data_IF_892142636741
#
_entry.id   IF_892142636741
#
_cell.length_a   1.000
_cell.length_b   1.000
_cell.length_c   1.000
_cell.angle_alpha   90.00
_cell.angle_beta   90.00
_cell.angle_gamma   90.00
#
_symmetry.space_group_name_H-M   'P 1'
#
loop_
_entity.id
_entity.type
_entity.pdbx_description
1 polymer ?
#
# COMPACT_ATOMS: atom_id res chain seq x y z
N UNK A 1 12.41 -30.87 1.42
CA UNK A 1 13.16 -29.92 1.70
C UNK A 1 12.86 -28.86 0.08
N UNK A 2 12.27 -27.60 0.21
CA UNK A 2 11.79 -26.67 -0.53
C UNK A 2 13.27 -26.95 -1.48
N UNK A 3 12.87 -26.93 -2.53
CA UNK A 3 14.34 -26.70 -3.97
C UNK A 3 14.26 -24.99 -3.56
N UNK A 4 15.65 -24.52 -3.98
CA UNK A 4 15.77 -22.72 -3.80
C UNK A 4 15.34 -22.42 -4.93
N UNK A 5 14.51 -21.51 -5.05
CA UNK A 5 13.49 -21.05 -5.81
C UNK A 5 15.18 -20.14 -7.14
N UNK A 6 14.73 -20.04 -8.18
CA UNK A 6 15.73 -19.80 -9.32
C UNK A 6 15.78 -18.22 -8.86
N UNK A 7 16.87 -17.66 -8.84
CA UNK A 7 17.53 -15.62 -9.01
C UNK A 7 15.81 -15.06 -9.35
N UNK A 8 15.69 -15.33 -10.64
CA UNK A 8 14.55 -14.51 -11.60
C UNK A 8 13.23 -14.67 -10.23
N UNK A 9 12.93 -15.87 -10.29
CA UNK A 9 11.38 -15.96 -9.17
C UNK A 9 11.44 -15.42 -7.75
N UNK A 10 13.00 -15.56 -7.32
CA UNK A 10 13.04 -14.69 -6.14
C UNK A 10 12.99 -13.00 -6.16
N UNK A 11 13.54 -12.49 -7.28
CA UNK A 11 13.24 -11.60 -7.70
C UNK A 11 12.09 -10.81 -8.30
N UNK A 12 11.24 -11.67 -9.00
CA UNK A 12 9.80 -11.45 -9.25
C UNK A 12 8.67 -11.31 -7.73
N UNK A 13 9.30 -12.48 -6.98
CA UNK A 13 8.39 -12.56 -5.46
C UNK A 13 8.62 -11.01 -5.07
N UNK A 14 9.70 -10.35 -4.95
CA UNK A 14 10.09 -9.84 -4.18
C UNK A 14 9.66 -8.23 -4.56
N UNK A 15 9.58 -8.08 -6.35
CA UNK A 15 8.98 -7.03 -6.68
C UNK A 15 7.43 -7.15 -6.69
N UNK A 16 6.68 -7.83 -6.59
CA UNK A 16 5.04 -8.61 -6.17
C UNK A 16 4.93 -7.91 -5.49
N UNK A 17 5.51 -8.45 -3.92
CA UNK A 17 5.45 -8.19 -2.55
C UNK A 17 5.75 -6.15 -2.13
N UNK A 18 6.29 -5.69 -3.17
CA UNK A 18 6.48 -3.88 -3.17
C UNK A 18 5.87 -3.62 -3.80
N UNK A 19 4.81 -3.96 -4.87
CA UNK A 19 3.90 -3.49 -5.81
C UNK A 19 2.66 -3.75 -4.88
N UNK A 20 2.43 -4.74 -4.43
CA UNK A 20 1.20 -5.00 -3.85
C UNK A 20 0.77 -4.04 -2.85
N UNK A 21 2.22 -3.51 -1.84
CA UNK A 21 2.29 -2.79 -0.90
C UNK A 21 1.92 -1.31 -1.29
N UNK A 22 2.66 -0.73 -2.22
CA UNK A 22 2.84 0.29 -2.71
C UNK A 22 1.18 0.52 -3.40
N UNK A 23 0.73 -0.40 -4.20
CA UNK A 23 -1.02 -0.07 -4.44
C UNK A 23 -1.78 -0.14 -3.10
N UNK A 24 -1.50 -1.14 -2.27
CA UNK A 24 -2.91 -0.76 -0.97
C UNK A 24 -2.60 0.50 -0.10
N UNK A 25 -0.99 1.14 0.43
CA UNK A 25 -0.97 2.35 0.43
C UNK A 25 -1.71 3.42 -0.12
N UNK A 26 -1.58 3.23 -1.55
CA UNK A 26 -2.33 4.73 -2.18
C UNK A 26 -3.72 4.22 -2.17
N UNK A 27 -4.08 2.99 -2.64
CA UNK A 27 -5.62 3.06 -2.84
C UNK A 27 -6.30 3.55 -1.08
N UNK A 28 -5.51 3.02 -0.13
CA UNK A 28 -6.77 3.34 1.49
C UNK A 28 -5.90 5.31 1.65
N UNK A 29 -5.04 5.51 0.91
CA UNK A 29 -4.86 6.80 1.49
C UNK A 29 -5.80 7.77 -0.07
N UNK A 30 -6.42 7.14 -0.87
CA UNK A 30 -7.21 7.54 -1.95
C UNK A 30 -8.31 7.63 -1.36
N UNK A 31 -9.17 6.52 -0.28
CA UNK A 31 -10.10 5.88 0.06
C UNK A 31 -10.30 7.10 1.43
N UNK A 32 -9.33 7.20 2.45
CA UNK A 32 -9.52 7.93 3.37
C UNK A 32 -9.34 9.80 2.99
N UNK A 33 -9.27 10.03 1.94
CA UNK A 33 -9.21 11.42 1.55
C UNK A 33 -10.18 11.60 0.55
N UNK A 34 -11.16 10.84 -0.26
CA UNK A 34 -11.92 10.80 -0.70
C UNK A 34 -11.45 11.31 -2.30
N UNK A 35 -10.29 10.85 -2.80
CA UNK A 35 -9.64 10.95 -4.09
C UNK A 35 -10.08 9.97 -4.95
N UNK A 36 -10.40 10.21 -6.11
CA UNK A 36 -10.58 9.26 -7.26
C UNK A 36 -9.79 8.65 -7.29
N UNK A 37 -10.22 7.36 -8.45
CA UNK A 37 -9.43 6.00 -8.45
C UNK A 37 -8.58 5.41 -7.20
N UNK A 38 -9.16 5.57 -6.20
CA UNK A 38 -9.14 4.62 -5.24
C UNK A 38 -9.74 2.87 -5.35
N UNK A 39 -11.06 2.75 -6.26
CA UNK A 39 -11.50 1.91 -6.82
C UNK A 39 -10.43 0.77 -7.59
N UNK A 40 -9.94 1.65 -8.37
CA UNK A 40 -8.85 1.00 -9.89
C UNK A 40 -7.72 0.52 -9.13
N UNK A 41 -7.27 1.71 -7.81
CA UNK A 41 -5.87 0.79 -6.87
C UNK A 41 -6.33 -0.36 -6.41
N UNK A 42 -7.29 -0.22 -5.53
CA UNK A 42 -7.87 -1.66 -4.96
C UNK A 42 -8.29 -2.58 -6.09
N UNK A 43 -8.58 -2.80 -7.05
CA UNK A 43 -8.67 -3.39 -7.98
C UNK A 43 -7.03 -3.99 -9.15
N UNK A 44 -5.57 -2.92 -8.48
CA UNK A 44 -5.06 -3.08 -9.01
C UNK A 44 -3.75 -4.05 -7.79
N UNK A 45 -4.35 -3.60 -6.55
CA UNK A 45 -3.84 -4.46 -5.72
C UNK A 45 -4.35 -6.13 -5.68
N UNK A 46 -5.66 -6.52 -5.50
CA UNK A 46 -6.33 -7.99 -6.17
C UNK A 46 -5.73 -8.43 -7.05
N UNK A 47 -5.10 -7.58 -8.25
CA UNK A 47 -4.93 -8.46 -9.42
C UNK A 47 -3.12 -8.90 -9.17
N UNK A 48 -2.40 -8.01 -8.21
CA UNK A 48 -1.37 -8.55 -7.84
C UNK A 48 -1.56 -9.35 -6.54
N UNK A 49 -2.02 -9.34 -5.87
CA UNK A 49 -2.47 -10.73 -4.68
C UNK A 49 -2.98 -12.32 -5.57
N UNK A 50 -3.74 -12.35 -6.37
CA UNK A 50 -4.11 -12.97 -7.59
C UNK A 50 -2.44 -13.55 -8.49
N UNK A 51 -1.80 -12.81 -8.68
CA UNK A 51 -0.90 -13.45 -9.02
C UNK A 51 0.17 -13.78 -8.20
N UNK A 52 0.62 -13.51 -7.00
CA UNK A 52 1.14 -14.14 -5.48
C UNK A 52 0.65 -15.14 -5.54
N UNK A 53 -1.16 -15.35 -5.42
CA UNK A 53 -1.41 -16.75 -5.37
C UNK A 53 -1.24 -17.52 -6.34
N UNK A 54 -1.63 -17.20 -7.05
CA UNK A 54 -1.18 -18.22 -8.51
C UNK A 54 0.95 -18.80 -8.29
N UNK A 55 1.71 -18.01 -8.63
CA UNK A 55 2.78 -17.84 -8.71
C UNK A 55 3.80 -18.15 -7.55
N UNK A 56 3.33 -18.04 -6.09
CA UNK A 56 3.76 -17.85 -4.65
C UNK A 56 2.85 -18.35 -3.22
N UNK A 57 2.12 -19.50 -3.58
CA UNK A 57 1.29 -19.56 -2.94
C UNK A 57 1.38 -19.77 -1.44
N UNK A 58 2.72 -20.08 -1.21
CA UNK A 58 3.16 -20.29 0.47
C UNK A 58 3.30 -18.86 0.68
N UNK A 59 4.03 -18.38 0.05
CA UNK A 59 4.10 -16.55 0.06
C UNK A 59 2.96 -16.39 0.10
N UNK A 60 1.66 -16.08 -0.47
CA UNK A 60 0.52 -15.38 -0.46
C UNK A 60 -0.19 -15.56 1.04
N UNK A 61 -0.27 -17.09 1.01
CA UNK A 61 -0.76 -17.84 2.08
C UNK A 61 -0.38 -17.02 4.04
N UNK A 62 1.49 -17.12 3.91
CA UNK A 62 2.04 -16.05 4.66
C UNK A 62 1.54 -14.86 5.32
N UNK A 63 1.68 -14.19 3.45
CA UNK A 63 1.52 -12.37 3.87
C UNK A 63 0.03 -12.21 4.35
N UNK A 64 -1.20 -12.80 3.38
CA UNK A 64 -2.19 -12.00 3.66
C UNK A 64 -2.93 -11.82 5.11
N UNK A 65 -3.01 -12.92 5.87
CA UNK A 65 -3.91 -12.19 7.26
C UNK A 65 -3.19 -11.01 7.53
N UNK A 66 -2.23 -10.77 7.58
CA UNK A 66 -1.15 -9.47 8.02
C UNK A 66 -1.47 -8.11 7.11
N UNK A 67 -1.30 -8.71 5.62
CA UNK A 67 -1.96 -7.75 5.05
C UNK A 67 -3.41 -6.94 5.12
N UNK A 68 -4.26 -7.75 5.19
CA UNK A 68 -5.92 -7.38 5.75
C UNK A 68 -5.60 -6.29 6.91
N UNK A 69 -5.10 -7.00 7.84
CA UNK A 69 -4.74 -5.91 9.31
C UNK A 69 -3.84 -5.04 8.90
N UNK A 70 -2.85 -4.59 8.54
CA UNK A 70 -2.13 -3.51 8.37
C UNK A 70 -3.05 -2.88 7.27
N UNK A 71 -3.62 -2.86 6.38
CA UNK A 71 -4.71 -2.09 5.41
C UNK A 71 -5.96 -1.70 5.76
N UNK A 72 -6.32 -2.27 6.91
CA UNK A 72 -7.10 -2.08 7.57
C UNK A 72 -6.77 -0.57 9.42
N UNK A 73 -5.38 -0.81 9.30
CA UNK A 73 -5.03 -0.33 10.61
C UNK A 73 -4.73 1.00 9.49
N UNK A 74 -4.14 1.48 8.56
CA UNK A 74 -4.19 2.73 7.44
C UNK A 74 -5.06 3.45 7.68
N UNK A 75 -6.15 2.62 7.69
CA UNK A 75 -7.61 3.70 7.10
C UNK A 75 -7.77 4.60 8.47
N UNK A 76 -7.67 5.65 8.23
CA UNK A 76 -8.46 6.98 8.53
C UNK A 76 -9.32 8.00 8.02
N UNK A 77 -9.78 8.59 8.75
CA UNK A 77 -10.88 9.60 8.36
C UNK A 77 -9.83 11.13 8.35
N UNK A 78 -10.81 12.04 7.43
CA UNK A 78 -9.94 13.02 7.21
C UNK A 78 -9.71 14.00 7.87
N UNK A 79 -10.85 14.23 9.49
CA UNK A 79 -10.66 14.67 10.76
C UNK A 79 -9.59 14.22 11.53
N UNK A 80 -9.27 13.26 11.73
CA UNK A 80 -8.06 12.31 12.03
C UNK A 80 -6.80 12.39 11.13
N UNK A 81 -6.24 13.15 10.97
CA UNK A 81 -4.84 13.20 10.26
C UNK A 81 -4.14 12.05 10.83
N UNK A 82 -3.42 11.31 10.05
CA UNK A 82 -1.99 10.55 10.14
C UNK A 82 -0.84 10.71 10.19
N UNK A 83 0.01 12.08 9.99
CA UNK A 83 1.07 12.47 9.52
C UNK A 83 2.39 11.14 8.98
N UNK A 84 2.25 10.97 10.91
CA UNK A 84 3.52 9.60 10.10
C UNK A 84 3.16 8.39 9.42
N UNK A 85 2.03 8.16 9.29
CA UNK A 85 1.63 6.50 8.20
C UNK A 85 1.19 7.23 6.99
N UNK A 86 0.38 8.36 6.73
CA UNK A 86 -0.46 8.76 5.43
C UNK A 86 0.70 9.92 4.54
N UNK A 87 0.87 9.96 3.61
CA UNK A 87 1.83 10.49 2.54
C UNK A 87 0.90 11.48 2.08
N UNK A 88 -0.10 11.57 2.40
CA UNK A 88 -1.17 12.72 2.00
C UNK A 88 -1.42 13.70 3.23
N UNK A 89 -1.27 12.81 4.24
CA UNK A 89 -1.51 13.94 5.86
C UNK A 89 -0.13 14.31 5.79
N UNK A 90 0.98 13.74 4.97
CA UNK A 90 2.13 14.12 5.71
C UNK A 90 2.32 15.42 4.40
N UNK A 91 2.06 15.42 3.50
CA UNK A 91 2.23 16.54 2.60
C UNK A 91 1.46 17.77 2.93
N UNK A 92 -0.22 17.56 3.42
CA UNK A 92 -0.86 18.84 4.10
C UNK A 92 0.26 19.66 5.01
N UNK A 93 0.38 18.72 5.93
CA UNK A 93 0.81 18.96 7.28
C UNK A 93 2.81 19.86 7.15
N UNK A 94 3.18 19.72 5.50
CA UNK A 94 4.72 20.33 5.75
C UNK A 94 4.15 22.09 4.78
N UNK A 95 2.98 21.85 4.28
CA UNK A 95 2.41 23.19 3.68
C UNK A 95 2.05 23.97 4.05
N UNK A 96 1.29 23.46 5.46
CA UNK A 96 0.59 24.26 6.66
C UNK A 96 1.18 25.16 7.20
N UNK A 97 3.32 24.76 7.89
CA UNK A 97 4.13 25.18 8.65
C UNK A 97 5.21 26.61 7.62
N UNK A 98 4.50 26.94 6.36
CA UNK A 98 4.92 27.55 5.48
C UNK A 98 4.62 29.02 6.23
N UNK A 99 5.61 29.99 6.87
CA UNK A 99 5.64 31.23 6.97
C UNK A 99 4.44 31.94 6.10
N UNK A 100 3.63 33.19 6.88
CA UNK A 100 2.77 33.93 5.21
C UNK A 100 3.74 34.62 4.94
N UNK A 101 4.09 34.45 3.88
CA UNK A 101 4.94 35.48 2.58
C UNK A 101 4.55 36.94 2.74
N UNK A 102 5.17 37.90 3.71
CA UNK A 102 4.93 39.19 3.93
C UNK A 102 5.15 39.70 2.80
N UNK A 103 3.91 40.53 2.85
CA UNK A 103 3.38 41.36 1.74
C UNK A 103 4.58 42.89 2.00
#
# INVERSE_FOLDING_TARGET
MPTPLQPAHRLLRRQLLEHREELAAAAIEHLAHDLPGADVLARATHLVEELLRARFPVTWQQHYPDWIRSDAGRLHATDTPRPDACGICRAAARSSTAPPAAA
#
